data_IF_953355470193
#
_entry.id   IF_953355470193
#
_cell.length_a   1.000
_cell.length_b   1.000
_cell.length_c   1.000
_cell.angle_alpha   90.00
_cell.angle_beta   90.00
_cell.angle_gamma   90.00
#
_symmetry.space_group_name_H-M   'P 1'
#
loop_
_entity.id
_entity.type
_entity.pdbx_description
1 polymer ?
#
# COMPACT_ATOMS: atom_id res chain seq x y z
N UNK A 1 -1.94 -14.99 -49.85
CA UNK A 1 -1.92 -16.38 -50.82
C UNK A 1 -2.87 -17.09 -50.79
N UNK A 2 -4.01 -17.51 -51.93
CA UNK A 2 -5.10 -18.63 -51.56
C UNK A 2 -4.45 -20.08 -52.55
N UNK A 3 -3.96 -21.04 -51.47
CA UNK A 3 -3.90 -22.19 -52.55
C UNK A 3 -5.23 -22.71 -52.42
N UNK A 4 -5.16 -22.99 -53.99
CA UNK A 4 -6.79 -23.44 -53.82
C UNK A 4 -6.71 -25.41 -54.31
N UNK A 5 -7.52 -26.00 -53.48
CA UNK A 5 -7.29 -27.53 -53.82
C UNK A 5 -8.35 -27.94 -54.17
N UNK A 6 -7.99 -28.53 -55.66
CA UNK A 6 -9.37 -29.15 -56.87
C UNK A 6 -9.13 -30.89 -55.68
N UNK A 7 -10.34 -31.53 -55.31
CA UNK A 7 -10.68 -32.91 -55.45
C UNK A 7 -11.76 -33.31 -56.23
N UNK A 8 -11.31 -33.95 -57.37
CA UNK A 8 -12.80 -34.40 -57.71
C UNK A 8 -12.47 -36.00 -57.83
N UNK A 9 -13.78 -36.44 -57.11
CA UNK A 9 -14.01 -38.06 -56.88
C UNK A 9 -15.08 -38.74 -57.88
N UNK A 10 -14.91 -39.52 -58.90
CA UNK A 10 -15.25 -40.36 -59.23
C UNK A 10 -15.62 -41.80 -59.06
N UNK A 11 -16.51 -41.78 -58.93
CA UNK A 11 -17.24 -43.52 -58.73
C UNK A 11 -17.48 -44.17 -60.09
N UNK A 12 -17.20 -44.89 -60.15
CA UNK A 12 -17.00 -46.44 -61.26
C UNK A 12 -18.01 -47.71 -60.20
N UNK A 13 -18.95 -47.53 -61.29
CA UNK A 13 -19.66 -48.92 -60.17
C UNK A 13 -18.97 -50.10 -61.25
N UNK A 14 -18.43 -50.67 -60.61
CA UNK A 14 -18.42 -51.84 -60.94
C UNK A 14 -19.62 -53.45 -60.68
N UNK A 15 -20.03 -53.51 -61.66
CA UNK A 15 -20.87 -54.86 -62.23
C UNK A 15 -19.82 -56.37 -61.45
N UNK A 16 -20.40 -56.80 -60.27
CA UNK A 16 -19.68 -57.71 -60.01
C UNK A 16 -19.93 -59.13 -61.42
N UNK A 17 -19.33 -59.63 -61.34
CA UNK A 17 -19.27 -61.44 -62.08
C UNK A 17 -18.12 -62.21 -60.85
N UNK A 18 -18.86 -63.46 -60.29
CA UNK A 18 -18.27 -64.39 -59.50
C UNK A 18 -17.08 -65.12 -60.39
N UNK A 19 -16.04 -65.52 -59.92
CA UNK A 19 -14.84 -66.05 -60.52
C UNK A 19 -14.17 -66.87 -58.90
N UNK A 20 -14.08 -67.87 -58.57
CA UNK A 20 -13.50 -69.04 -57.46
C UNK A 20 -11.38 -68.91 -57.67
N UNK A 21 -10.71 -68.79 -56.63
CA UNK A 21 -9.42 -69.38 -57.51
C UNK A 21 -8.35 -68.74 -55.87
N UNK A 22 -8.15 -70.11 -54.34
CA UNK A 22 -7.51 -69.92 -54.06
C UNK A 22 -6.13 -69.13 -53.46
N UNK A 23 -6.15 -69.10 -52.53
CA UNK A 23 -4.51 -69.70 -51.27
C UNK A 23 -3.91 -68.01 -51.47
N UNK A 24 -2.79 -67.74 -49.96
CA UNK A 24 -2.17 -67.92 -49.14
C UNK A 24 -1.47 -66.80 -49.37
N UNK A 25 -0.68 -65.87 -47.82
CA UNK A 25 1.08 -65.92 -47.83
C UNK A 25 0.80 -64.06 -47.91
N UNK A 26 1.01 -63.81 -46.86
CA UNK A 26 1.85 -62.36 -45.68
C UNK A 26 3.18 -62.78 -46.16
N UNK A 27 3.74 -61.66 -45.67
CA UNK A 27 4.03 -60.36 -44.90
C UNK A 27 5.13 -59.37 -46.06
N UNK A 28 4.93 -57.96 -45.38
CA UNK A 28 5.94 -57.16 -44.63
C UNK A 28 6.31 -55.95 -45.11
N UNK A 29 6.63 -55.07 -44.82
CA UNK A 29 6.86 -53.81 -44.27
C UNK A 29 7.51 -52.55 -45.38
N UNK A 30 7.15 -51.53 -44.46
CA UNK A 30 7.96 -50.22 -44.48
C UNK A 30 7.75 -48.80 -45.36
N UNK A 31 7.19 -47.82 -44.93
CA UNK A 31 6.95 -47.03 -46.29
C UNK A 31 8.09 -45.87 -46.46
N UNK A 32 7.74 -45.91 -48.22
CA UNK A 32 8.89 -45.05 -48.72
C UNK A 32 7.75 -43.93 -49.63
N UNK A 33 7.93 -42.84 -49.22
CA UNK A 33 8.00 -41.92 -50.02
C UNK A 33 6.96 -41.50 -51.10
N UNK A 34 6.13 -41.16 -51.49
CA UNK A 34 5.22 -41.00 -52.38
C UNK A 34 5.58 -40.67 -53.78
N UNK A 35 6.24 -41.58 -54.59
CA UNK A 35 6.40 -41.72 -56.35
C UNK A 35 5.42 -40.95 -57.07
N UNK A 36 5.45 -40.43 -57.83
CA UNK A 36 4.59 -39.85 -58.93
C UNK A 36 3.98 -41.01 -59.95
N UNK A 37 2.85 -41.55 -59.83
CA UNK A 37 2.01 -42.17 -60.77
C UNK A 37 1.89 -41.57 -61.83
N UNK A 38 2.67 -41.56 -63.09
CA UNK A 38 2.39 -41.11 -64.21
C UNK A 38 1.34 -42.70 -65.34
N UNK A 39 0.11 -42.25 -65.06
CA UNK A 39 -0.83 -43.16 -65.66
C UNK A 39 -1.35 -42.48 -66.82
N UNK A 40 -0.14 -43.35 -68.64
CA UNK A 40 -0.97 -43.07 -69.11
C UNK A 40 -2.17 -43.84 -69.80
N UNK A 41 -3.05 -42.53 -69.99
CA UNK A 41 -4.55 -43.20 -70.22
C UNK A 41 -4.57 -43.89 -71.48
N UNK A 42 -4.98 -45.41 -71.64
CA UNK A 42 -5.49 -46.09 -72.85
C UNK A 42 -7.07 -45.72 -73.03
N UNK A 43 -7.14 -45.30 -74.04
CA UNK A 43 -8.09 -45.01 -74.94
C UNK A 43 -8.84 -45.88 -75.48
N UNK A 44 -10.26 -46.07 -74.46
CA UNK A 44 -11.29 -46.83 -75.27
C UNK A 44 -12.43 -46.03 -74.88
N UNK A 45 -13.09 -46.02 -76.09
CA UNK A 45 -14.72 -45.51 -76.49
C UNK A 45 -15.61 -45.06 -75.25
N UNK A 46 -16.46 -43.96 -76.04
CA UNK A 46 -16.90 -43.34 -74.58
C UNK A 46 -18.34 -43.41 -74.40
N UNK A 47 -18.11 -43.99 -73.02
CA UNK A 47 -19.37 -43.95 -71.37
C UNK A 47 -19.23 -42.46 -71.15
N UNK A 48 -20.49 -41.86 -71.04
CA UNK A 48 -20.77 -40.71 -70.52
C UNK A 48 -20.46 -40.99 -69.12
N UNK A 49 -19.43 -40.54 -68.74
CA UNK A 49 -18.99 -39.94 -67.27
C UNK A 49 -19.56 -38.41 -66.69
N UNK A 50 -20.76 -38.83 -66.14
CA UNK A 50 -21.54 -37.55 -65.66
C UNK A 50 -20.10 -36.63 -64.53
N UNK A 51 -19.45 -36.27 -64.65
CA UNK A 51 -18.94 -35.70 -63.83
C UNK A 51 -20.07 -34.47 -63.22
N UNK A 52 -20.12 -34.54 -61.10
CA UNK A 52 -20.95 -33.27 -61.21
C UNK A 52 -20.28 -32.36 -61.10
N UNK A 53 -20.57 -30.84 -61.38
CA UNK A 53 -20.29 -29.63 -61.78
C UNK A 53 -18.62 -28.91 -60.63
N UNK A 54 -18.07 -28.33 -60.99
CA UNK A 54 -17.62 -27.92 -59.96
C UNK A 54 -18.01 -27.14 -59.23
N UNK A 55 -18.20 -27.74 -57.74
CA UNK A 55 -18.83 -26.41 -56.80
C UNK A 55 -17.61 -25.56 -56.06
N UNK A 56 -17.59 -24.48 -56.19
CA UNK A 56 -16.71 -23.55 -55.84
C UNK A 56 -16.63 -23.17 -54.43
N UNK A 57 -16.32 -24.08 -53.32
CA UNK A 57 -16.30 -23.86 -52.01
C UNK A 57 -15.52 -22.66 -51.69
N UNK A 58 -16.46 -22.14 -50.70
CA UNK A 58 -15.57 -21.09 -50.15
C UNK A 58 -14.94 -21.31 -49.01
N UNK A 59 -13.87 -20.98 -48.53
CA UNK A 59 -13.64 -21.31 -47.24
C UNK A 59 -14.27 -20.44 -45.91
N UNK A 60 -14.58 -20.77 -45.43
CA UNK A 60 -15.26 -20.68 -44.08
C UNK A 60 -14.21 -19.28 -43.52
N UNK A 61 -14.53 -18.12 -42.93
CA UNK A 61 -13.55 -17.12 -42.26
C UNK A 61 -13.59 -17.87 -41.03
N UNK A 62 -12.26 -17.69 -40.73
CA UNK A 62 -12.19 -18.15 -39.40
C UNK A 62 -12.97 -17.34 -38.19
N UNK A 63 -13.07 -17.90 -37.01
CA UNK A 63 -13.50 -17.48 -35.88
C UNK A 63 -12.68 -16.64 -35.28
N UNK A 64 -12.55 -15.64 -34.96
CA UNK A 64 -11.51 -14.95 -34.05
C UNK A 64 -11.86 -15.76 -32.95
N UNK A 65 -10.20 -15.74 -32.05
CA UNK A 65 -9.83 -16.47 -30.48
C UNK A 65 -10.52 -14.95 -30.21
N UNK A 66 -10.82 -15.96 -28.54
CA UNK A 66 -11.45 -14.95 -26.99
C UNK A 66 -11.08 -15.17 -25.72
N UNK A 67 -11.09 -14.36 -25.12
CA UNK A 67 -10.09 -13.94 -23.63
C UNK A 67 -11.69 -14.18 -22.50
N UNK A 68 -12.01 -15.34 -22.33
CA UNK A 68 -12.82 -15.44 -21.15
C UNK A 68 -12.45 -15.68 -19.92
N UNK A 69 -13.37 -15.21 -19.01
CA UNK A 69 -12.64 -15.21 -17.58
C UNK A 69 -11.58 -14.13 -16.75
N UNK A 70 -11.42 -13.19 -17.37
CA UNK A 70 -10.19 -12.80 -17.14
C UNK A 70 -9.93 -11.83 -15.90
N UNK A 71 -9.16 -12.21 -15.09
CA UNK A 71 -8.79 -11.79 -13.90
C UNK A 71 -7.45 -11.35 -13.51
N UNK A 72 -7.37 -10.48 -12.21
CA UNK A 72 -5.59 -9.70 -11.48
C UNK A 72 -6.18 -10.90 -10.67
N UNK A 73 -4.62 -11.57 -10.10
CA UNK A 73 -3.99 -12.80 -9.38
C UNK A 73 -3.17 -11.85 -8.08
N UNK A 74 -3.54 -11.70 -7.08
CA UNK A 74 -2.38 -11.38 -6.61
C UNK A 74 -2.73 -10.08 -5.47
N UNK A 75 -1.52 -9.94 -4.38
CA UNK A 75 -1.98 -8.50 -3.36
C UNK A 75 -2.20 -7.52 -4.49
N UNK A 76 -2.74 -6.32 -4.32
CA UNK A 76 -2.49 -5.27 -5.21
C UNK A 76 -1.72 -4.22 -4.27
N UNK A 77 -0.51 -4.95 -3.62
CA UNK A 77 -0.04 -3.71 -2.98
C UNK A 77 1.41 -3.63 -3.74
N UNK A 78 2.11 -2.37 -3.90
CA UNK A 78 3.77 -2.08 -3.83
C UNK A 78 4.41 -3.05 -3.67
N UNK A 79 5.28 -3.55 -4.78
CA UNK A 79 6.08 -4.73 -4.56
C UNK A 79 5.95 -6.15 -4.57
N UNK A 80 4.34 -6.04 -4.78
CA UNK A 80 3.73 -7.56 -5.27
C UNK A 80 3.85 -7.47 -6.46
N UNK A 81 3.75 -8.87 -7.03
CA UNK A 81 3.78 -9.07 -8.41
C UNK A 81 1.96 -9.88 -8.40
N UNK A 82 1.80 -9.08 -9.44
CA UNK A 82 0.34 -9.92 -10.28
C UNK A 82 0.27 -10.88 -11.36
N UNK A 83 -0.36 -11.19 -11.34
CA UNK A 83 -0.44 -12.46 -12.42
C UNK A 83 -1.99 -12.22 -13.21
N UNK A 84 -1.60 -11.56 -14.52
CA UNK A 84 -2.95 -11.72 -15.64
C UNK A 84 -3.47 -12.97 -15.83
N UNK A 85 -4.69 -13.61 -15.15
CA UNK A 85 -5.65 -14.70 -15.74
C UNK A 85 -6.50 -14.91 -16.77
N UNK A 86 -6.46 -15.59 -18.09
CA UNK A 86 -7.57 -15.88 -18.71
C UNK A 86 -7.68 -17.42 -19.08
N UNK A 87 -9.02 -17.76 -19.85
CA UNK A 87 -9.20 -18.48 -20.40
C UNK A 87 -9.64 -18.17 -22.31
N UNK A 88 -8.68 -19.20 -22.70
CA UNK A 88 -8.26 -19.07 -24.24
C UNK A 88 -9.85 -19.69 -24.79
N UNK A 89 -10.59 -19.34 -25.55
CA UNK A 89 -11.24 -19.95 -26.30
C UNK A 89 -11.43 -19.38 -27.51
N UNK A 90 -11.48 -20.43 -28.42
CA UNK A 90 -11.55 -20.65 -29.89
C UNK A 90 -13.00 -21.41 -30.84
N UNK A 91 -13.45 -21.15 -31.46
CA UNK A 91 -14.71 -21.70 -31.60
C UNK A 91 -14.33 -23.36 -32.93
N UNK A 92 -13.09 -22.66 -33.66
CA UNK A 92 -12.39 -23.87 -34.78
C UNK A 92 -11.37 -24.71 -34.22
N UNK A 93 -11.10 -24.51 -32.77
CA UNK A 93 -10.63 -25.49 -32.27
C UNK A 93 -9.00 -24.82 -32.19
N UNK A 94 -8.92 -23.96 -33.05
CA UNK A 94 -6.86 -23.56 -32.95
C UNK A 94 -6.40 -23.46 -31.97
N UNK A 95 -5.17 -23.62 -32.02
CA UNK A 95 -4.37 -23.57 -30.35
C UNK A 95 -4.16 -22.50 -30.25
N UNK A 96 -4.36 -21.61 -28.67
CA UNK A 96 -3.34 -20.94 -28.65
C UNK A 96 -2.49 -20.50 -28.59
N UNK A 97 -1.36 -19.14 -29.42
CA UNK A 97 -0.36 -19.00 -29.91
C UNK A 97 0.21 -17.84 -28.83
N UNK A 98 0.99 -16.69 -28.91
CA UNK A 98 1.65 -16.13 -28.22
C UNK A 98 0.57 -14.86 -27.86
N UNK A 99 -0.49 -14.82 -26.91
CA UNK A 99 -0.95 -13.90 -26.84
C UNK A 99 -0.35 -12.65 -26.01
N UNK A 100 -1.33 -11.59 -26.59
CA UNK A 100 -0.47 -9.96 -26.61
C UNK A 100 -1.40 -9.50 -25.31
N UNK A 101 -0.07 -9.08 -23.77
CA UNK A 101 -0.84 -8.27 -22.95
C UNK A 101 -0.29 -7.25 -22.25
N UNK A 102 -1.47 -6.34 -21.85
CA UNK A 102 -0.93 -5.22 -21.21
C UNK A 102 -1.07 -4.72 -19.92
N UNK A 103 -0.22 -4.38 -19.21
CA UNK A 103 -0.64 -3.87 -18.27
C UNK A 103 -0.79 -2.32 -17.69
N UNK A 104 -1.67 -1.57 -17.37
CA UNK A 104 -1.98 -0.89 -17.34
C UNK A 104 -2.42 0.32 -15.47
N UNK A 105 -1.31 1.24 -15.08
CA UNK A 105 -1.88 1.54 -13.67
C UNK A 105 -2.45 3.16 -14.46
N UNK A 106 -3.75 3.30 -13.78
CA UNK A 106 -4.53 4.45 -13.73
C UNK A 106 -4.48 5.39 -12.40
N UNK A 107 -4.02 6.62 -12.79
CA UNK A 107 -3.58 7.77 -11.69
C UNK A 107 -4.47 8.70 -11.84
N UNK A 108 -5.88 9.07 -11.29
CA UNK A 108 -6.26 10.67 -11.64
C UNK A 108 -6.62 10.79 -13.25
N UNK A 109 -7.23 9.52 -13.43
CA UNK A 109 -8.06 8.84 -14.68
C UNK A 109 -6.97 9.70 -16.35
N UNK A 110 -5.24 9.06 -15.29
CA UNK A 110 -4.35 8.88 -16.79
C UNK A 110 -3.79 7.60 -16.74
N UNK A 111 -4.31 6.72 -17.73
CA UNK A 111 -3.90 5.41 -18.13
C UNK A 111 -2.31 5.49 -18.81
N UNK A 112 -1.49 4.77 -17.88
CA UNK A 112 0.15 4.27 -18.47
C UNK A 112 0.56 2.84 -18.02
N UNK A 113 0.61 2.20 -19.66
CA UNK A 113 1.36 1.51 -19.94
C UNK A 113 2.31 0.45 -19.16
N UNK A 114 2.99 -0.07 -18.42
CA UNK A 114 3.35 -0.29 -17.35
C UNK A 114 4.17 -1.76 -17.76
N UNK A 115 3.73 -2.76 -18.37
CA UNK A 115 4.18 -3.73 -18.62
C UNK A 115 3.16 -4.44 -19.96
N UNK A 116 4.03 -5.18 -20.64
CA UNK A 116 3.68 -6.00 -21.61
C UNK A 116 3.70 -7.59 -21.09
N UNK A 117 4.49 -8.15 -20.52
CA UNK A 117 4.37 -9.58 -19.59
C UNK A 117 2.88 -10.07 -19.24
N UNK A 118 2.62 -10.96 -19.02
CA UNK A 118 1.82 -12.15 -18.42
C UNK A 118 1.28 -11.30 -16.58
N UNK A 119 2.93 -10.86 -16.28
CA UNK A 119 3.13 -10.59 -14.63
C UNK A 119 3.38 -9.46 -14.21
N UNK A 120 3.22 -8.48 -13.45
CA UNK A 120 3.50 -7.54 -13.25
C UNK A 120 3.93 -7.10 -11.98
N UNK A 121 5.23 -6.62 -11.31
CA UNK A 121 5.21 -6.38 -10.34
C UNK A 121 4.75 -4.56 -9.96
N UNK A 122 3.93 -4.89 -9.31
CA UNK A 122 3.54 -3.19 -8.65
C UNK A 122 4.24 -2.27 -7.89
N UNK A 123 4.34 -0.99 -7.92
CA UNK A 123 5.55 0.19 -7.45
C UNK A 123 5.02 0.72 -6.39
N UNK A 124 5.55 0.73 -5.54
CA UNK A 124 5.14 1.57 -4.27
C UNK A 124 4.51 2.88 -4.59
N UNK A 125 4.88 3.22 -6.04
CA UNK A 125 4.64 4.88 -6.33
C UNK A 125 2.91 4.59 -6.98
N UNK A 126 2.88 3.19 -7.22
CA UNK A 126 1.23 2.69 -7.76
C UNK A 126 0.04 3.23 -6.84
N UNK A 127 0.62 2.94 -5.70
CA UNK A 127 -0.48 3.26 -4.25
C UNK A 127 -0.86 4.36 -4.33
N UNK A 128 -2.64 4.58 -3.95
CA UNK A 128 -3.34 5.61 -3.73
C UNK A 128 -4.23 5.53 -3.93
N UNK A 129 -5.35 6.73 -2.93
CA UNK A 129 -6.60 6.50 -3.36
C UNK A 129 -7.19 7.02 -4.80
N UNK A 130 -8.11 5.97 -5.17
CA UNK A 130 -8.47 6.30 -6.35
C UNK A 130 -7.54 5.39 -7.83
N UNK A 131 -6.87 4.87 -7.30
CA UNK A 131 -5.28 4.30 -8.41
C UNK A 131 -6.27 2.98 -8.86
N UNK A 132 -5.80 2.91 -10.02
CA UNK A 132 -6.36 1.35 -10.23
C UNK A 132 -5.85 0.64 -11.21
N UNK A 133 -5.68 -0.79 -11.58
CA UNK A 133 -4.71 -1.40 -12.09
C UNK A 133 -5.16 -1.71 -13.22
N UNK A 134 -5.48 -2.00 -14.65
CA UNK A 134 -6.01 -2.77 -15.52
C UNK A 134 -5.01 -3.72 -16.50
N UNK A 135 -5.41 -5.10 -16.76
CA UNK A 135 -4.69 -6.01 -17.09
C UNK A 135 -5.39 -6.62 -18.89
N UNK A 136 -4.54 -5.84 -19.63
CA UNK A 136 -5.86 -6.30 -20.71
C UNK A 136 -4.84 -7.67 -21.22
N UNK A 137 -5.72 -8.31 -22.34
CA UNK A 137 -5.22 -9.86 -23.10
C UNK A 137 -5.74 -9.34 -24.74
N UNK A 138 -4.95 -9.86 -25.46
CA UNK A 138 -5.68 -9.76 -27.15
C UNK A 138 -5.19 -11.55 -27.22
N UNK A 139 -6.13 -12.32 -26.96
CA UNK A 139 -5.48 -13.74 -27.31
C UNK A 139 -5.62 -13.85 -28.94
N UNK A 140 -4.11 -14.59 -29.49
CA UNK A 140 -3.64 -14.85 -30.59
C UNK A 140 -3.88 -16.60 -30.89
N UNK A 141 -4.35 -16.88 -31.90
CA UNK A 141 -4.33 -18.43 -32.61
C UNK A 141 -3.10 -18.12 -34.10
N UNK A 142 -2.75 -18.84 -34.79
CA UNK A 142 -1.75 -19.44 -36.06
C UNK A 142 -2.18 -18.32 -36.88
N UNK A 143 -3.82 -17.92 -36.99
CA UNK A 143 -4.63 -17.55 -38.34
C UNK A 143 -5.28 -15.94 -38.06
N UNK A 144 -5.46 -15.97 -36.99
CA UNK A 144 -6.33 -14.38 -36.22
C UNK A 144 -6.05 -14.15 -35.12
N UNK A 145 -5.94 -12.78 -34.61
CA UNK A 145 -6.11 -11.75 -33.40
C UNK A 145 -7.58 -11.97 -33.02
N UNK A 146 -7.71 -11.81 -32.11
CA UNK A 146 -8.80 -11.76 -31.24
C UNK A 146 -9.22 -10.02 -30.68
N UNK A 147 -9.98 -9.96 -30.22
CA UNK A 147 -10.36 -8.35 -30.07
C UNK A 147 -9.48 -8.49 -28.55
N UNK A 148 -9.53 -7.41 -28.00
CA UNK A 148 -9.05 -7.05 -26.65
C UNK A 148 -9.65 -6.89 -25.73
N UNK A 149 -9.39 -7.80 -24.40
CA UNK A 149 -10.58 -7.86 -23.37
C UNK A 149 -9.63 -7.53 -22.16
N UNK A 150 -10.20 -6.41 -21.19
CA UNK A 150 -9.85 -6.23 -19.87
C UNK A 150 -10.23 -6.20 -18.75
N UNK A 151 -10.18 -6.72 -17.94
CA UNK A 151 -10.50 -6.01 -16.04
C UNK A 151 -9.77 -5.17 -15.35
N UNK A 152 -10.46 -4.16 -14.74
CA UNK A 152 -9.91 -3.31 -14.08
C UNK A 152 -10.01 -3.43 -12.54
N UNK A 153 -9.44 -3.12 -12.07
CA UNK A 153 -9.49 -3.26 -10.16
C UNK A 153 -8.45 -2.13 -9.61
N UNK A 154 -9.65 -1.86 -8.24
CA UNK A 154 -8.59 -0.80 -7.70
C UNK A 154 -7.47 -1.43 -6.62
N UNK A 155 -6.38 -0.60 -6.80
CA UNK A 155 -4.93 -0.97 -5.70
C UNK A 155 -5.34 -0.69 -4.52
N UNK A 156 -4.27 -1.66 -4.02
CA UNK A 156 -5.12 -0.81 -2.06
C UNK A 156 -4.36 0.09 -2.33
N UNK A 157 -5.26 0.54 -0.86
CA UNK A 157 -4.91 2.05 -0.39
C UNK A 157 -5.95 1.70 0.88
N UNK A 158 -5.96 2.80 2.18
CA UNK A 158 -6.74 2.88 3.00
C UNK A 158 -6.57 4.73 3.39
N UNK A 159 -7.84 4.56 4.55
CA UNK A 159 -7.91 6.09 4.92
C UNK A 159 -8.65 5.90 6.14
N UNK A 160 -8.07 6.85 7.22
CA UNK A 160 -8.82 7.16 8.22
C UNK A 160 -10.06 7.73 8.67
N UNK A 161 -10.57 7.41 9.17
CA UNK A 161 -11.65 8.87 9.84
C UNK A 161 -11.71 8.70 11.06
N UNK A 162 -11.95 9.76 11.70
CA UNK A 162 -12.37 10.64 13.13
C UNK A 162 -11.22 11.11 14.08
N UNK A 163 -11.15 11.06 14.81
CA UNK A 163 -10.40 12.60 15.88
C UNK A 163 -9.35 11.67 16.70
N UNK A 164 -7.83 12.03 16.24
CA UNK A 164 -6.52 11.75 16.86
C UNK A 164 -6.10 12.78 18.66
N UNK A 165 -7.09 12.65 18.81
CA UNK A 165 -7.17 13.42 20.43
C UNK A 165 -7.63 12.38 21.40
N UNK A 166 -7.88 12.63 22.60
CA UNK A 166 -8.29 12.39 23.69
C UNK A 166 -9.57 11.94 23.47
N UNK A 167 -10.38 10.99 23.82
CA UNK A 167 -11.59 10.22 23.88
C UNK A 167 -11.83 9.81 22.38
N UNK A 168 -10.79 10.19 21.09
CA UNK A 168 -10.95 10.04 20.07
C UNK A 168 -11.08 8.74 19.60
N UNK A 169 -11.41 8.37 18.27
CA UNK A 169 -10.99 6.91 17.43
C UNK A 169 -11.29 7.10 15.83
N UNK A 170 -10.57 6.31 15.45
CA UNK A 170 -9.97 6.33 13.99
C UNK A 170 -10.49 5.06 13.52
N UNK A 171 -11.05 5.08 12.93
CA UNK A 171 -11.88 4.13 11.92
C UNK A 171 -11.26 3.91 10.36
N UNK A 172 -10.62 2.58 9.81
CA UNK A 172 -10.17 2.33 9.00
C UNK A 172 -10.94 2.54 7.83
N UNK A 173 -10.92 2.94 6.76
CA UNK A 173 -11.74 2.48 5.25
C UNK A 173 -11.09 2.01 4.36
N UNK A 174 -11.37 0.63 4.11
CA UNK A 174 -10.34 -0.10 2.97
C UNK A 174 -10.51 -0.59 1.57
N UNK A 175 -9.38 -0.08 0.69
CA UNK A 175 -10.48 -0.21 -0.95
C UNK A 175 -9.75 -1.16 -1.08
N UNK A 176 -9.32 -2.25 -2.90
CA UNK A 176 -8.29 -3.24 -2.93
C UNK A 176 -7.25 -3.93 -2.29
N UNK A 177 -7.25 -4.09 -0.64
CA UNK A 177 -6.81 -4.75 0.45
C UNK A 177 -7.84 -6.41 -0.71
N UNK A 178 -6.54 -7.35 -0.40
CA UNK A 178 -7.09 -8.62 -0.10
C UNK A 178 -7.47 -9.49 0.78
N UNK A 179 -8.65 -10.40 0.53
CA UNK A 179 -8.67 -11.49 1.86
C UNK A 179 -7.54 -11.67 2.52
N UNK A 180 -7.44 -11.20 4.22
CA UNK A 180 -6.42 -11.09 5.43
C UNK A 180 -7.46 -11.82 6.47
N UNK A 181 -6.79 -12.53 7.08
CA UNK A 181 -6.85 -13.27 8.23
C UNK A 181 -6.66 -12.72 9.34
N UNK A 182 -6.21 -11.82 10.14
CA UNK A 182 -6.22 -10.43 11.30
C UNK A 182 -5.64 -9.57 10.37
N UNK A 183 -5.87 -8.13 10.94
CA UNK A 183 -5.39 -6.74 10.81
C UNK A 183 -4.95 -6.69 12.56
N UNK A 184 -3.80 -5.48 12.34
CA UNK A 184 -3.76 -4.71 13.66
C UNK A 184 -2.95 -3.13 13.49
N UNK A 185 -2.85 -2.72 14.76
CA UNK A 185 -2.63 -0.93 14.18
C UNK A 185 -1.01 -1.47 15.34
N UNK A 186 -0.11 -0.71 14.75
CA UNK A 186 1.31 -0.49 14.69
C UNK A 186 1.90 0.78 14.70
N UNK A 187 2.49 1.19 16.10
CA UNK A 187 3.23 2.64 15.82
C UNK A 187 4.74 2.28 15.68
N UNK A 188 5.41 3.05 14.93
CA UNK A 188 7.06 3.40 14.46
C UNK A 188 7.79 3.64 15.82
N UNK A 189 7.15 3.49 17.02
CA UNK A 189 7.62 3.38 18.01
C UNK A 189 8.39 2.29 18.49
N UNK A 190 9.39 2.46 18.37
CA UNK A 190 10.37 1.31 18.75
C UNK A 190 10.47 0.83 20.08
N UNK A 191 9.95 1.48 21.09
CA UNK A 191 9.30 0.93 22.60
C UNK A 191 8.35 0.12 22.34
N UNK A 192 7.11 0.40 21.62
CA UNK A 192 6.14 -0.94 21.81
C UNK A 192 6.42 -1.81 20.77
N UNK A 193 6.17 -3.12 21.28
CA UNK A 193 6.48 -4.20 20.59
C UNK A 193 5.12 -4.92 20.23
N UNK A 194 4.23 -4.53 20.97
CA UNK A 194 3.18 -4.93 20.67
C UNK A 194 2.08 -4.50 20.12
N UNK A 195 1.35 -5.17 19.49
CA UNK A 195 0.05 -4.35 18.83
C UNK A 195 -1.04 -3.36 19.45
N UNK A 196 -1.19 -2.43 18.95
CA UNK A 196 -2.25 -1.04 19.35
C UNK A 196 -3.41 -1.69 20.03
N UNK A 197 -4.06 -2.16 18.52
CA UNK A 197 -5.03 -2.89 18.54
C UNK A 197 -5.19 -3.98 17.82
N UNK A 198 -5.82 -5.35 17.99
CA UNK A 198 -5.58 -6.65 17.10
C UNK A 198 -7.25 -7.00 16.93
N UNK A 199 -7.46 -7.23 16.13
CA UNK A 199 -8.65 -8.04 15.54
C UNK A 199 -8.19 -9.29 14.53
N UNK A 200 -8.61 -10.32 15.00
CA UNK A 200 -8.73 -11.82 14.63
C UNK A 200 -9.04 -12.38 13.96
N UNK A 201 -10.14 -11.39 13.79
CA UNK A 201 -11.48 -11.51 12.64
C UNK A 201 -11.20 -11.41 11.07
N UNK A 202 -11.82 -12.70 10.24
CA UNK A 202 -11.29 -12.49 8.81
C UNK A 202 -11.83 -11.18 8.28
N UNK A 203 -10.86 -10.49 7.58
CA UNK A 203 -11.10 -9.33 6.64
C UNK A 203 -11.73 -8.69 7.70
N UNK A 204 -11.85 -8.48 8.76
CA UNK A 204 -12.37 -6.85 9.21
C UNK A 204 -10.60 -6.65 10.23
N UNK A 205 -11.20 -4.88 10.55
CA UNK A 205 -10.67 -3.94 11.20
C UNK A 205 -11.00 -3.43 12.52
N UNK A 206 -10.57 -3.69 13.27
CA UNK A 206 -10.99 -2.60 14.79
C UNK A 206 -10.67 -1.40 14.49
N UNK A 207 -11.81 -0.66 15.04
CA UNK A 207 -11.25 0.85 14.91
C UNK A 207 -10.12 1.15 16.52
N UNK A 208 -9.01 2.29 16.55
CA UNK A 208 -7.75 2.38 16.81
C UNK A 208 -8.95 3.76 17.62
N UNK A 209 -8.76 3.05 19.44
CA UNK A 209 -9.61 4.23 20.37
C UNK A 209 -8.02 4.58 21.18
N UNK A 210 -8.25 5.72 20.78
CA UNK A 210 -6.58 6.52 21.09
C UNK A 210 -6.26 6.41 22.41
N UNK A 211 -7.22 6.23 23.07
CA UNK A 211 -7.09 6.45 24.90
C UNK A 211 -6.58 5.00 25.36
N UNK A 212 -6.28 3.82 24.52
CA UNK A 212 -6.21 2.78 24.95
C UNK A 212 -4.77 2.15 24.02
N UNK A 213 -4.34 3.03 22.96
CA UNK A 213 -3.25 2.40 22.30
C UNK A 213 -1.60 2.76 22.86
N UNK A 214 -1.60 2.87 24.01
CA UNK A 214 -0.33 3.13 24.86
C UNK A 214 0.09 4.27 24.31
N UNK A 215 -0.57 5.36 24.31
CA UNK A 215 -0.78 6.63 24.38
C UNK A 215 1.28 7.34 24.47
N UNK A 216 1.67 6.95 25.82
CA UNK A 216 3.41 6.88 26.62
C UNK A 216 4.01 6.66 25.47
N UNK A 217 3.75 5.78 24.66
CA UNK A 217 4.58 4.87 23.24
C UNK A 217 4.61 5.38 22.30
N UNK A 218 2.48 5.64 21.87
CA UNK A 218 2.57 5.87 20.63
C UNK A 218 2.26 7.24 20.18
N UNK A 219 2.75 8.26 21.21
CA UNK A 219 2.24 9.64 20.76
C UNK A 219 3.37 10.44 20.09
N UNK A 220 3.20 11.23 19.26
CA UNK A 220 4.19 11.66 18.22
C UNK A 220 5.10 10.72 17.61
N UNK A 221 4.40 9.83 17.18
CA UNK A 221 5.22 8.60 16.43
C UNK A 221 3.58 8.14 15.25
N UNK A 222 3.78 8.09 13.88
CA UNK A 222 3.29 7.53 12.79
C UNK A 222 2.58 6.27 13.27
N UNK A 223 1.52 6.30 12.57
CA UNK A 223 0.25 5.18 13.26
C UNK A 223 0.56 4.37 11.78
N UNK A 224 0.41 3.00 11.92
CA UNK A 224 0.45 2.61 10.18
C UNK A 224 -1.13 1.21 10.70
N UNK A 225 -1.40 0.61 10.07
CA UNK A 225 -2.29 -0.42 9.72
C UNK A 225 -1.68 -1.07 9.14
N UNK A 226 -1.68 -2.75 9.93
CA UNK A 226 -1.01 -3.88 9.56
C UNK A 226 -2.25 -4.59 8.75
N UNK A 227 -2.21 -5.22 7.88
CA UNK A 227 -3.15 -6.66 7.67
C UNK A 227 -1.88 -7.94 7.40
N UNK A 228 -2.68 -9.40 7.98
CA UNK A 228 -1.88 -10.12 7.82
C UNK A 228 -2.29 -11.45 7.08
N UNK A 229 -2.31 -12.23 6.56
CA UNK A 229 -2.76 -13.13 5.45
C UNK A 229 -2.41 -14.43 6.29
N UNK A 230 -2.09 -14.58 7.55
CA UNK A 230 -2.01 -15.46 7.96
C UNK A 230 -2.70 -15.46 9.22
N UNK A 231 -2.34 -16.25 10.50
CA UNK A 231 -2.76 -16.08 11.75
C UNK A 231 -1.61 -15.58 12.87
N UNK A 232 -0.77 -15.72 12.33
CA UNK A 232 0.19 -15.06 12.83
C UNK A 232 0.56 -13.28 13.05
N UNK A 233 1.10 -12.50 14.26
CA UNK A 233 0.96 -11.48 13.64
C UNK A 233 2.42 -10.94 13.90
N UNK A 234 2.80 -9.85 12.96
CA UNK A 234 4.25 -9.00 13.41
C UNK A 234 5.04 -9.71 12.62
N UNK A 235 4.93 -10.25 11.76
CA UNK A 235 5.63 -11.02 10.56
C UNK A 235 6.64 -9.84 9.85
N UNK A 236 7.29 -10.63 8.79
CA UNK A 236 8.06 -9.46 7.98
C UNK A 236 7.46 -9.70 6.87
N UNK A 237 6.40 -10.40 6.13
CA UNK A 237 5.24 -10.16 5.16
C UNK A 237 4.03 -9.73 5.56
N UNK A 238 3.48 -9.28 6.71
CA UNK A 238 2.39 -8.36 6.93
C UNK A 238 2.65 -6.86 6.38
N UNK A 239 1.30 -6.66 5.71
CA UNK A 239 1.71 -5.52 4.59
C UNK A 239 1.02 -4.51 5.23
N UNK A 240 1.68 -4.06 6.24
CA UNK A 240 1.83 -2.39 6.76
C UNK A 240 1.93 -1.25 6.05
N UNK A 241 0.82 -0.45 6.43
CA UNK A 241 0.65 1.14 5.35
C UNK A 241 0.82 1.98 6.51
N UNK A 242 0.97 2.94 6.11
CA UNK A 242 1.49 4.48 7.40
C UNK A 242 0.09 5.20 6.92
N UNK A 243 -1.15 5.69 8.45
CA UNK A 243 -1.65 6.49 8.29
C UNK A 243 -1.60 7.70 7.58
N UNK A 244 -2.00 8.38 6.67
CA UNK A 244 -1.43 9.61 6.14
C UNK A 244 -3.25 10.98 6.44
N UNK A 245 -2.40 11.79 6.62
CA UNK A 245 -3.18 13.41 6.93
C UNK A 245 -4.09 13.15 5.53
N UNK A 246 -5.38 13.69 6.31
CA UNK A 246 -6.43 13.90 4.84
C UNK A 246 -7.87 14.64 5.97
N UNK A 247 -8.61 15.16 5.37
CA UNK A 247 -9.58 16.33 5.65
C UNK A 247 -10.78 15.43 6.69
N UNK A 248 -10.72 13.99 6.85
CA UNK A 248 -11.64 13.70 7.53
C UNK A 248 -10.62 12.59 8.75
N UNK A 249 -9.63 13.23 9.17
CA UNK A 249 -8.88 13.21 10.25
C UNK A 249 -8.51 14.26 11.31
N UNK A 250 -8.98 14.25 11.87
CA UNK A 250 -9.02 15.52 12.62
C UNK A 250 -7.88 15.30 14.23
N UNK A 251 -7.33 16.69 14.92
CA UNK A 251 -6.45 16.54 15.91
C UNK A 251 -5.56 15.94 15.66
N UNK A 252 -4.98 15.52 14.78
CA UNK A 252 -3.81 14.90 14.72
C UNK A 252 -2.79 15.76 14.62
N UNK A 253 -1.31 15.66 14.82
CA UNK A 253 0.00 16.55 14.52
C UNK A 253 0.25 15.89 13.10
N UNK A 254 0.56 17.03 12.49
CA UNK A 254 1.75 17.16 10.64
C UNK A 254 2.76 17.14 11.73
N UNK A 255 3.87 16.09 11.91
CA UNK A 255 5.23 16.01 12.41
C UNK A 255 6.21 16.01 11.78
N UNK A 256 6.09 15.75 10.33
CA UNK A 256 6.95 16.12 9.14
C UNK A 256 6.85 16.89 8.15
N UNK A 257 7.76 18.11 7.43
CA UNK A 257 7.85 19.03 7.34
C UNK A 257 8.23 19.19 5.36
N UNK A 258 8.99 17.51 5.48
CA UNK A 258 9.64 17.35 4.27
C UNK A 258 8.29 16.38 3.44
N UNK A 259 7.61 16.04 4.52
CA UNK A 259 6.14 14.98 4.32
C UNK A 259 4.83 15.44 4.73
N UNK A 260 4.23 16.56 4.24
CA UNK A 260 3.04 16.80 5.14
C UNK A 260 1.77 16.15 5.53
N UNK A 261 2.04 14.68 4.50
CA UNK A 261 1.17 13.62 4.78
C UNK A 261 1.07 12.61 5.59
N UNK A 262 1.98 12.90 6.63
CA UNK A 262 2.49 12.28 7.52
C UNK A 262 2.00 12.69 9.02
N UNK A 263 1.02 12.06 9.68
CA UNK A 263 0.21 12.67 10.51
C UNK A 263 0.56 11.23 12.04
N UNK A 264 0.82 11.88 12.81
CA UNK A 264 1.04 11.54 14.20
C UNK A 264 0.09 11.70 15.07
N UNK A 265 -0.39 10.70 16.36
CA UNK A 265 -1.03 11.27 17.25
C UNK A 265 -0.53 12.41 18.31
N UNK A 266 -1.52 13.21 18.63
CA UNK A 266 -1.00 14.16 19.70
C UNK A 266 -1.49 14.30 20.71
N UNK A 267 -1.70 13.22 21.60
CA UNK A 267 -1.76 13.16 23.21
C UNK A 267 -1.42 13.83 23.93
N UNK A 268 -2.57 14.12 24.80
CA UNK A 268 -1.98 14.89 26.21
C UNK A 268 -0.86 16.36 25.90
N UNK A 269 -1.29 16.81 25.00
CA UNK A 269 -0.57 18.13 24.98
C UNK A 269 -0.29 19.07 26.29
N UNK A 270 -1.44 19.27 27.18
CA UNK A 270 -1.52 19.92 28.18
C UNK A 270 -2.54 18.81 29.38
N UNK A 271 -1.86 18.69 30.70
CA UNK A 271 -2.24 18.16 31.99
C UNK A 271 -2.66 19.04 32.72
N UNK A 272 -3.71 19.02 33.19
CA UNK A 272 -4.29 19.99 34.72
C UNK A 272 -3.37 18.55 35.97
N UNK A 273 -2.48 19.35 36.74
CA UNK A 273 -2.15 18.96 37.74
C UNK A 273 -2.75 19.57 38.92
N UNK A 274 -2.47 18.76 40.13
CA UNK A 274 -2.93 19.39 42.04
C UNK A 274 -1.19 19.17 42.66
N UNK A 275 -1.12 20.41 42.95
CA UNK A 275 0.54 20.00 43.72
C UNK A 275 0.37 21.13 44.38
N UNK A 276 0.50 20.65 45.70
CA UNK A 276 0.34 21.17 47.24
C UNK A 276 -1.10 21.90 47.42
N UNK A 277 -2.16 21.21 47.02
CA UNK A 277 -3.74 21.53 47.00
C UNK A 277 -3.70 23.11 45.72
N UNK A 278 -2.78 23.55 44.98
CA UNK A 278 -2.64 24.24 44.27
C UNK A 278 -2.84 23.65 42.73
N UNK A 279 -3.92 23.79 41.80
CA UNK A 279 -4.03 23.71 40.64
C UNK A 279 -3.28 24.76 39.53
N UNK A 280 -2.59 23.19 38.38
CA UNK A 280 -1.41 23.86 37.16
C UNK A 280 -2.30 22.78 36.37
N UNK A 281 -1.90 23.78 35.10
CA UNK A 281 -1.53 22.86 34.07
C UNK A 281 -0.66 23.06 33.36
N UNK A 282 -0.07 21.74 33.08
CA UNK A 282 1.41 21.66 32.66
C UNK A 282 1.39 21.49 31.26
N UNK A 283 2.12 22.08 30.27
CA UNK A 283 2.35 21.70 28.83
C UNK A 283 3.33 21.07 28.29
N UNK A 284 3.92 19.85 27.52
CA UNK A 284 4.90 18.95 27.19
C UNK A 284 5.65 20.16 26.61
N UNK A 285 7.08 20.05 26.33
CA UNK A 285 7.48 20.44 25.15
C UNK A 285 7.15 20.95 24.19
N UNK A 286 7.02 22.20 23.48
CA UNK A 286 6.22 22.05 21.60
C UNK A 286 6.83 20.91 20.83
N UNK A 287 6.94 20.38 20.04
CA UNK A 287 7.44 20.33 18.49
C UNK A 287 8.23 21.08 18.11
N UNK A 288 8.98 21.35 16.76
CA UNK A 288 9.17 22.15 16.36
C UNK A 288 8.25 22.40 15.02
N UNK A 289 7.52 21.41 14.63
CA UNK A 289 6.10 21.43 13.71
C UNK A 289 5.08 22.32 13.97
N UNK A 290 4.85 21.52 15.49
CA UNK A 290 3.96 23.03 16.44
C UNK A 290 4.30 24.51 16.19
N UNK A 291 5.56 23.99 16.22
CA UNK A 291 6.05 26.07 16.90
C UNK A 291 6.41 26.81 15.34
N UNK A 292 6.40 25.73 14.02
CA UNK A 292 6.61 26.52 13.10
C UNK A 292 5.48 26.53 12.42
N UNK A 293 4.16 25.89 12.43
CA UNK A 293 2.87 25.81 12.60
C UNK A 293 2.07 27.19 13.06
N UNK A 294 2.38 27.66 14.05
CA UNK A 294 1.75 28.51 14.45
C UNK A 294 2.59 29.81 14.45
N UNK A 295 3.47 30.30 13.18
CA UNK A 295 4.62 31.22 12.68
C UNK A 295 5.24 31.90 13.41
N UNK A 296 5.73 31.11 15.03
CA UNK A 296 6.24 31.47 16.03
C UNK A 296 8.00 31.53 15.44
N UNK A 297 8.35 30.77 14.79
CA UNK A 297 9.99 30.42 14.35
C UNK A 297 10.16 31.81 13.56
N UNK A 298 9.80 32.93 13.53
CA UNK A 298 9.54 34.13 12.70
C UNK A 298 9.53 35.20 13.90
N UNK A 299 9.03 35.22 14.53
CA UNK A 299 8.85 36.05 15.81
C UNK A 299 10.05 36.54 16.13
N UNK A 300 10.31 38.01 16.36
CA UNK A 300 11.91 38.23 16.72
C UNK A 300 11.77 38.13 18.22
N UNK A 301 11.10 37.94 19.37
CA UNK A 301 10.49 37.93 20.52
C UNK A 301 11.70 36.36 20.90
N UNK A 302 11.79 35.05 19.61
CA UNK A 302 12.03 33.86 20.28
C UNK A 302 12.94 33.63 18.82
N UNK A 303 14.06 34.66 18.64
CA UNK A 303 15.25 34.11 17.95
C UNK A 303 15.69 33.39 18.50
N UNK A 304 16.16 32.67 19.59
CA UNK A 304 16.94 31.99 19.92
C UNK A 304 16.56 30.36 19.88
N UNK A 305 15.29 30.52 19.16
CA UNK A 305 14.50 29.00 19.03
C UNK A 305 15.46 28.31 17.99
N UNK A 306 15.82 26.66 18.39
CA UNK A 306 15.98 26.04 17.06
C UNK A 306 15.46 24.53 17.26
N UNK A 307 15.38 23.79 16.45
CA UNK A 307 15.39 22.27 16.52
C UNK A 307 15.89 21.10 17.51
N UNK A 308 15.63 20.73 18.08
CA UNK A 308 16.31 19.50 18.58
C UNK A 308 16.28 18.06 17.91
N UNK A 309 17.16 17.53 18.33
CA UNK A 309 17.47 16.32 17.71
C UNK A 309 16.36 15.61 18.98
N UNK A 310 15.17 14.76 18.68
CA UNK A 310 15.20 13.74 19.82
C UNK A 310 15.05 11.91 19.49
N UNK A 311 15.51 12.06 17.87
CA UNK A 311 16.31 10.81 17.85
C UNK A 311 16.64 10.59 16.48
N UNK A 312 17.88 9.97 16.18
CA UNK A 312 18.36 9.55 14.47
C UNK A 312 17.72 8.45 14.38
N UNK A 313 17.38 8.14 12.71
CA UNK A 313 16.29 7.38 12.03
C UNK A 313 15.15 7.86 11.15
N UNK A 314 14.46 7.60 10.81
CA UNK A 314 13.53 7.27 9.39
C UNK A 314 12.08 8.32 9.95
N UNK A 315 11.89 8.38 11.42
CA UNK A 315 10.63 8.75 12.17
C UNK A 315 10.83 10.23 12.73
N UNK A 316 12.04 10.98 12.57
CA UNK A 316 12.33 12.10 13.50
C UNK A 316 11.35 13.02 14.01
N UNK A 317 11.15 13.38 15.37
CA UNK A 317 10.12 14.14 15.71
C UNK A 317 11.20 15.29 16.40
N UNK A 318 11.00 16.57 15.78
CA UNK A 318 11.80 17.76 16.49
C UNK A 318 11.62 18.44 17.56
N UNK A 319 11.91 18.77 18.82
CA UNK A 319 11.19 19.37 19.98
C UNK A 319 12.30 20.76 19.91
N UNK A 320 11.24 21.71 20.29
CA UNK A 320 11.67 23.20 20.47
C UNK A 320 12.99 23.00 21.64
N UNK A 321 13.97 24.11 21.56
CA UNK A 321 14.86 24.38 22.46
C UNK A 321 15.07 25.73 22.44
N UNK A 322 15.28 26.66 23.63
CA UNK A 322 15.57 28.33 23.69
C UNK A 322 16.47 28.39 24.90
N UNK A 323 16.97 29.42 24.83
CA UNK A 323 17.73 30.36 25.93
C UNK A 323 16.84 30.47 27.24
N UNK A 324 17.01 29.94 28.39
CA UNK A 324 16.32 30.10 29.77
C UNK A 324 15.27 31.37 29.88
N UNK A 325 15.85 32.44 29.45
CA UNK A 325 14.98 33.64 29.03
C UNK A 325 13.46 33.61 27.95
N UNK A 326 14.21 32.86 27.02
CA UNK A 326 13.19 33.32 25.81
C UNK A 326 12.06 32.16 26.28
N UNK A 327 12.77 30.65 26.72
CA UNK A 327 12.13 29.48 27.02
C UNK A 327 10.99 30.02 28.31
N UNK A 328 11.51 30.92 29.45
CA UNK A 328 10.17 31.56 30.33
C UNK A 328 9.42 32.28 29.43
N UNK A 329 9.61 33.55 28.32
CA UNK A 329 8.83 34.55 28.17
C UNK A 329 8.12 34.06 27.06
N UNK A 330 8.19 32.79 26.07
CA UNK A 330 7.33 32.07 25.93
C UNK A 330 6.16 30.95 26.14
N UNK A 331 6.63 31.01 27.60
CA UNK A 331 5.52 30.15 28.29
C UNK A 331 4.92 31.05 28.61
N UNK A 332 5.14 32.30 29.33
CA UNK A 332 4.41 33.22 30.10
C UNK A 332 3.57 34.03 28.76
N UNK A 333 4.15 34.49 27.65
CA UNK A 333 3.17 34.88 26.57
C UNK A 333 2.15 33.76 26.41
N UNK A 334 2.43 32.56 25.73
CA UNK A 334 2.12 31.16 25.33
C UNK A 334 0.51 31.12 26.40
N UNK A 335 0.99 31.00 27.70
CA UNK A 335 0.38 30.44 28.71
C UNK A 335 -0.29 30.77 29.80
N UNK A 336 0.75 32.55 30.18
CA UNK A 336 0.56 32.66 31.64
C UNK A 336 1.24 32.59 32.62
N UNK A 337 1.46 33.11 33.67
CA UNK A 337 1.88 32.76 34.93
C UNK A 337 1.44 31.26 34.90
N UNK A 338 2.44 30.08 35.88
CA UNK A 338 4.29 30.65 35.90
C UNK A 338 4.81 29.78 35.09
N UNK A 339 5.29 30.57 33.46
CA UNK A 339 5.89 29.99 32.86
C UNK A 339 6.80 28.98 32.82
N UNK A 340 8.35 29.10 32.65
CA UNK A 340 8.69 27.36 32.78
C UNK A 340 8.60 26.50 33.95
N UNK A 341 8.27 25.38 33.62
CA UNK A 341 8.03 24.70 35.52
C UNK A 341 9.25 24.61 36.02
N UNK A 342 9.15 24.34 37.34
CA UNK A 342 10.04 24.23 38.46
C UNK A 342 10.54 22.93 38.40
N UNK A 343 11.79 22.18 39.05
CA UNK A 343 12.47 21.28 39.05
C UNK A 343 11.61 20.62 40.27
N UNK A 344 10.99 20.83 41.05
CA UNK A 344 10.49 20.48 42.33
C UNK A 344 9.02 19.93 41.68
N UNK A 345 8.17 20.43 40.54
CA UNK A 345 7.00 19.95 39.94
C UNK A 345 7.40 18.93 38.53
N UNK A 346 8.47 18.94 38.34
CA UNK A 346 9.18 18.27 36.72
C UNK A 346 8.73 17.01 37.63
N UNK A 347 9.65 16.57 38.57
CA UNK A 347 9.83 15.33 39.52
C UNK A 347 8.57 15.30 39.99
N UNK A 348 8.28 15.69 40.46
CA UNK A 348 6.74 15.07 41.38
C UNK A 348 5.25 14.83 40.23
N UNK A 349 5.17 15.32 39.22
CA UNK A 349 4.37 15.10 38.41
C UNK A 349 4.23 13.76 37.51
N UNK A 350 5.49 13.36 37.63
CA UNK A 350 5.97 11.71 36.79
C UNK A 350 6.08 11.80 35.03
N UNK A 351 6.49 13.61 35.11
CA UNK A 351 6.75 13.64 33.31
C UNK A 351 7.67 12.70 32.73
N UNK A 352 8.23 11.95 33.61
CA UNK A 352 9.28 10.65 32.91
C UNK A 352 9.27 9.77 33.95
N UNK A 353 9.39 8.43 33.34
CA UNK A 353 8.22 7.86 32.96
C UNK A 353 7.54 6.76 33.53
N UNK A 354 7.06 7.07 34.54
CA UNK A 354 6.59 5.89 35.39
C UNK A 354 5.61 6.86 36.30
N UNK A 355 4.99 8.10 35.38
CA UNK A 355 3.82 9.12 35.88
C UNK A 355 2.77 8.88 35.48
N UNK A 356 1.51 9.47 36.19
CA UNK A 356 0.27 9.81 36.10
C UNK A 356 0.01 10.31 34.35
N UNK A 357 1.25 11.01 34.25
CA UNK A 357 1.15 12.45 33.08
C UNK A 357 1.72 11.78 31.47
N UNK A 358 2.17 10.52 31.45
CA UNK A 358 3.38 10.19 30.40
C UNK A 358 2.92 10.95 29.11
N UNK A 359 3.71 12.01 28.58
CA UNK A 359 4.53 12.36 27.49
C UNK A 359 6.00 11.34 27.17
N UNK A 360 5.63 10.65 25.65
CA UNK A 360 6.77 10.51 25.07
C UNK A 360 8.17 11.01 25.80
N UNK A 361 8.85 9.76 26.14
CA UNK A 361 10.07 9.58 26.88
C UNK A 361 11.12 10.01 26.67
N UNK A 362 10.94 10.32 25.22
CA UNK A 362 12.08 10.92 24.27
C UNK A 362 12.19 12.75 24.39
N UNK A 363 10.91 13.36 24.70
CA UNK A 363 10.89 13.97 25.22
C UNK A 363 11.51 14.65 26.34
N UNK A 364 11.34 13.54 27.46
CA UNK A 364 12.10 13.96 28.48
C UNK A 364 13.39 13.53 28.70
N UNK A 365 13.74 12.84 27.63
CA UNK A 365 15.67 12.39 27.79
C UNK A 365 16.35 13.36 27.49
N UNK A 366 15.85 14.54 26.69
CA UNK A 366 16.55 15.86 26.53
C UNK A 366 16.64 16.86 28.17
N UNK A 367 17.83 17.48 28.14
CA UNK A 367 18.32 18.29 28.87
C UNK A 367 17.30 19.48 29.35
N UNK A 368 16.91 19.79 30.06
CA UNK A 368 15.75 20.51 30.15
C UNK A 368 15.79 21.92 31.36
N UNK A 369 15.67 23.19 30.92
CA UNK A 369 15.78 24.36 31.61
C UNK A 369 14.41 24.63 32.30
N UNK A 370 14.80 24.34 33.76
CA UNK A 370 13.66 24.28 34.87
C UNK A 370 13.69 26.17 35.53
N UNK A 371 13.14 26.81 36.22
CA UNK A 371 12.50 27.78 36.67
C UNK A 371 12.23 27.46 38.00
N UNK A 372 13.09 27.82 39.15
CA UNK A 372 12.95 27.59 40.51
C UNK A 372 12.07 29.08 41.24
N UNK A 373 11.82 28.31 42.57
CA UNK A 373 10.85 29.52 42.93
C UNK A 373 11.17 31.23 43.43
N UNK A 374 12.73 30.63 43.38
CA UNK A 374 13.68 32.13 43.37
C UNK A 374 14.06 32.58 42.31
N UNK A 375 13.73 32.21 41.20
CA UNK A 375 13.77 32.70 39.66
C UNK A 375 15.14 32.25 39.13
N UNK A 376 16.02 31.37 39.68
CA UNK A 376 17.08 31.35 38.93
C UNK A 376 16.51 29.62 37.81
N UNK A 377 17.87 29.62 37.20
CA UNK A 377 17.29 28.63 35.73
C UNK A 377 18.78 27.58 36.08
N UNK A 378 18.02 26.54 36.07
CA UNK A 378 18.50 24.67 36.39
C UNK A 378 18.40 24.24 35.21
N UNK A 379 19.19 22.73 34.97
CA UNK A 379 19.19 21.89 34.22
C UNK A 379 19.07 20.30 34.60
N UNK A 380 19.46 20.72 35.58
CA UNK A 380 19.54 18.97 36.57
C UNK A 380 18.75 19.30 37.61
N UNK A 381 17.71 18.87 37.32
CA UNK A 381 16.49 19.23 39.02
C UNK A 381 16.70 18.83 40.15
N UNK A 382 17.78 17.96 39.97
CA UNK A 382 18.28 16.79 41.32
C UNK A 382 19.61 17.36 41.95
N UNK A 383 19.98 17.92 41.09
CA UNK A 383 21.32 18.95 41.37
C UNK A 383 21.83 20.03 41.27
N UNK A 384 20.26 20.84 41.07
CA UNK A 384 20.51 22.64 40.84
C UNK A 384 21.64 22.60 39.99
N UNK A 385 21.91 22.09 38.81
CA UNK A 385 23.20 23.28 38.05
C UNK A 385 22.70 24.18 37.92
N UNK A 386 22.89 25.51 37.79
CA UNK A 386 22.93 26.75 37.10
C UNK A 386 22.90 26.24 35.40
N UNK A 387 21.92 26.97 34.76
CA UNK A 387 21.76 27.10 33.49
C UNK A 387 22.75 27.98 33.10
N UNK A 388 23.39 27.70 31.92
CA UNK A 388 23.91 28.59 30.91
C UNK A 388 23.26 29.57 30.12
N UNK A 389 23.43 30.80 30.19
CA UNK A 389 21.90 31.67 30.30
C UNK A 389 21.71 32.08 27.99
N UNK A 390 23.10 31.01 27.50
CA UNK A 390 23.41 31.70 26.26
C UNK A 390 23.20 30.21 25.71
N UNK A 391 23.25 29.00 26.34
CA UNK A 391 23.13 27.78 26.13
C UNK A 391 21.63 27.26 25.71
N UNK A 392 21.23 26.23 24.91
CA UNK A 392 19.57 26.31 24.61
C UNK A 392 19.07 24.89 25.34
N UNK A 393 18.57 25.05 25.69
CA UNK A 393 17.51 23.55 26.42
C UNK A 393 16.06 23.12 25.80
N UNK A 394 15.87 22.08 26.53
CA UNK A 394 14.21 21.95 26.43
C UNK A 394 13.40 22.37 27.37
N UNK A 395 12.26 22.54 27.29
CA UNK A 395 11.30 23.42 28.13
C UNK A 395 10.07 22.93 28.44
N UNK A 396 9.18 22.50 29.55
CA UNK A 396 7.51 22.72 29.62
C UNK A 396 7.25 23.30 30.00
N UNK A 397 6.07 24.53 30.06
CA UNK A 397 5.31 25.17 30.27
C UNK A 397 4.45 25.07 31.73
N UNK A 398 4.29 25.95 32.50
CA UNK A 398 3.47 25.79 33.46
C UNK A 398 2.65 27.14 33.55
N UNK A 399 0.79 26.46 33.80
CA UNK A 399 0.12 27.46 33.87
C UNK A 399 -0.72 27.44 35.21
N UNK A 400 -0.98 28.96 35.98
CA UNK A 400 -1.47 28.30 37.22
C UNK A 400 -2.73 28.08 36.75
N UNK A 401 -3.63 27.51 37.00
CA UNK A 401 -5.43 27.06 36.84
C UNK A 401 -6.44 28.14 37.44
N UNK A 402 -7.11 28.96 37.10
CA UNK A 402 -7.44 29.94 38.23
C UNK A 402 -8.67 29.16 39.10
#
# INVERSE_FOLDING_TARGET
>A
MLKKIFVAACTASLMAYAGSGDDSTTPTKKPSKPEAINVTPKVSTPNDVACTPEETVRAVKDSKPRAMDIEIQGARFGEHTLYGQYKYFDLNKDPQTSSLFEWIVIKNNIDTVVSREQSYTLQMSDEGKGNQIRFCVTPLNAKEQGDIQCVTEDIAWFEGFGEFKEGGVITPYLVGYPNFKLSYWKSASNMLTAAMALDLIHAQVKPLIVDTADPSFSNLYPISLCVSLDHDIQNDDDICREMKANSNLNGGMVFDFNDTSRVAMNYKREVNVTISGKKYRIRRPYTWAEFKEFNLAKDPEFLSAEPSIMREGFNMVRGVKMTPIQANNFCLRAYGAPGVISSSINLSDGVIPSGRHQWPIYLALQTYVTKEPNGEFVIDSNKHIPADMSSKYAFACLAAVP
#
